data_IF_827915298984
#
_entry.id   IF_827915298984
#
_cell.length_a   1.000
_cell.length_b   1.000
_cell.length_c   1.000
_cell.angle_alpha   90.00
_cell.angle_beta   90.00
_cell.angle_gamma   90.00
#
_symmetry.space_group_name_H-M   'P 1'
#
loop_
_entity.id
_entity.type
_entity.pdbx_description
1 polymer ?
#
# COMPACT_ATOMS: atom_id res chain seq x y z
N UNK A 1 22.49 40.79 -50.08
CA UNK A 1 21.24 40.77 -50.09
C UNK A 1 21.20 39.53 -50.80
N UNK A 2 20.41 38.73 -50.35
CA UNK A 2 19.51 37.77 -51.36
C UNK A 2 18.29 38.17 -52.32
N UNK A 3 19.06 38.39 -53.53
CA UNK A 3 18.05 39.19 -54.26
C UNK A 3 16.22 38.06 -53.81
N UNK A 4 15.16 38.77 -54.03
CA UNK A 4 13.74 38.35 -54.30
C UNK A 4 13.25 37.33 -55.46
N UNK A 5 13.44 37.90 -56.74
CA UNK A 5 13.97 37.69 -58.01
C UNK A 5 14.17 36.16 -57.82
N UNK A 6 15.78 36.49 -56.49
CA UNK A 6 16.32 34.39 -56.65
C UNK A 6 15.89 33.33 -55.90
N UNK A 7 14.98 34.00 -54.77
CA UNK A 7 14.14 33.19 -54.16
C UNK A 7 13.30 32.81 -54.46
N UNK A 8 12.27 33.46 -55.46
CA UNK A 8 11.19 33.16 -55.94
C UNK A 8 11.54 32.21 -57.08
N UNK A 9 12.26 32.24 -58.17
CA UNK A 9 12.76 31.84 -59.02
C UNK A 9 13.38 29.91 -58.60
N UNK A 10 13.55 30.12 -57.30
CA UNK A 10 14.23 28.96 -56.67
C UNK A 10 12.94 28.01 -56.29
N UNK A 11 11.76 28.82 -56.21
CA UNK A 11 10.75 28.21 -55.22
C UNK A 11 10.09 27.69 -56.37
N UNK A 12 9.74 28.74 -57.54
CA UNK A 12 8.91 28.11 -58.81
C UNK A 12 9.83 26.57 -59.44
N UNK A 13 11.06 26.75 -59.30
CA UNK A 13 11.48 25.56 -60.08
C UNK A 13 11.61 24.14 -58.66
N UNK A 14 11.76 24.33 -57.51
CA UNK A 14 10.99 23.07 -56.49
C UNK A 14 9.91 22.87 -56.73
N UNK A 15 8.90 23.79 -57.14
CA UNK A 15 7.21 23.30 -57.55
C UNK A 15 7.56 22.34 -59.20
N UNK A 16 7.99 22.53 -59.86
CA UNK A 16 7.80 22.22 -61.13
C UNK A 16 8.22 20.90 -60.68
N UNK A 17 9.36 20.74 -59.97
CA UNK A 17 10.17 19.25 -60.01
C UNK A 17 9.25 18.57 -59.09
N UNK A 18 8.11 18.98 -58.30
CA UNK A 18 7.10 18.02 -57.67
C UNK A 18 5.96 17.62 -58.46
N UNK A 19 5.73 18.55 -60.10
CA UNK A 19 4.69 17.95 -60.88
C UNK A 19 4.96 16.58 -61.23
N UNK A 20 5.81 15.97 -61.66
CA UNK A 20 6.17 15.08 -62.87
C UNK A 20 6.40 13.46 -61.94
N UNK A 21 5.83 13.26 -61.38
CA UNK A 21 6.06 11.63 -60.53
C UNK A 21 5.00 11.32 -60.54
N UNK A 22 3.81 10.62 -61.21
CA UNK A 22 3.21 9.99 -60.96
C UNK A 22 3.45 8.34 -61.01
N UNK A 23 3.83 8.05 -60.19
CA UNK A 23 3.98 6.31 -59.62
C UNK A 23 4.62 6.24 -57.85
N UNK A 24 4.00 6.62 -57.14
CA UNK A 24 3.75 5.97 -55.60
C UNK A 24 3.90 5.13 -55.12
N UNK A 25 5.32 4.49 -55.46
CA UNK A 25 5.65 3.22 -54.89
C UNK A 25 5.60 3.47 -53.45
N UNK A 26 4.62 3.51 -52.53
CA UNK A 26 4.85 3.39 -51.51
C UNK A 26 5.60 2.61 -50.41
N UNK A 27 7.46 3.18 -50.12
CA UNK A 27 8.10 2.83 -49.26
C UNK A 27 7.85 2.18 -47.67
N UNK A 28 8.06 1.54 -47.52
CA UNK A 28 7.67 0.77 -46.12
C UNK A 28 8.72 1.44 -45.31
N UNK A 29 8.15 2.29 -44.26
CA UNK A 29 9.29 3.46 -43.55
C UNK A 29 8.85 4.50 -43.74
N UNK A 30 8.32 5.39 -43.68
CA UNK A 30 7.96 6.82 -43.82
C UNK A 30 8.75 7.39 -43.16
N UNK A 31 9.75 8.11 -43.02
CA UNK A 31 10.42 9.26 -42.19
C UNK A 31 9.34 9.84 -41.43
N UNK A 32 9.18 9.59 -39.84
CA UNK A 32 8.52 10.48 -39.14
C UNK A 32 8.88 11.56 -39.22
N UNK A 33 8.01 12.62 -39.69
CA UNK A 33 8.23 13.73 -40.18
C UNK A 33 8.51 14.24 -41.61
N UNK A 34 8.07 13.59 -42.66
CA UNK A 34 8.05 13.75 -43.79
C UNK A 34 6.73 14.31 -44.78
N UNK A 35 5.70 14.03 -43.57
CA UNK A 35 4.00 14.35 -43.87
C UNK A 35 3.59 15.88 -43.71
N UNK A 36 3.39 16.50 -44.32
CA UNK A 36 2.84 17.95 -44.59
C UNK A 36 1.98 18.25 -43.48
N UNK A 37 2.82 19.22 -42.53
CA UNK A 37 1.97 19.83 -41.26
C UNK A 37 0.72 20.68 -41.60
N UNK A 38 -0.62 20.19 -40.62
CA UNK A 38 -1.77 20.67 -40.96
C UNK A 38 -2.23 21.19 -39.97
N UNK A 39 -2.02 22.46 -40.04
CA UNK A 39 -2.43 22.80 -38.45
C UNK A 39 -3.94 22.68 -37.91
N UNK A 40 -4.87 22.50 -38.69
CA UNK A 40 -6.36 22.85 -38.43
C UNK A 40 -6.37 21.30 -37.93
N UNK A 41 -5.67 19.87 -38.50
CA UNK A 41 -5.69 19.01 -38.17
C UNK A 41 -4.96 18.27 -36.71
N UNK A 42 -3.82 19.29 -36.26
CA UNK A 42 -3.15 19.49 -35.18
C UNK A 42 -4.01 19.30 -33.75
N UNK A 43 -4.84 20.37 -34.15
CA UNK A 43 -5.67 21.41 -33.27
C UNK A 43 -6.46 20.42 -32.49
N UNK A 44 -7.36 19.54 -33.77
CA UNK A 44 -8.50 18.56 -33.38
C UNK A 44 -8.00 17.37 -32.60
N UNK A 45 -6.67 16.98 -33.27
CA UNK A 45 -6.13 16.12 -32.31
C UNK A 45 -5.68 16.29 -31.09
N UNK A 46 -5.01 17.55 -30.84
CA UNK A 46 -4.79 17.97 -29.24
C UNK A 46 -5.81 17.73 -28.61
N UNK A 47 -7.22 18.52 -29.50
CA UNK A 47 -8.61 18.93 -28.76
C UNK A 47 -9.41 16.70 -27.83
N UNK A 48 -8.82 16.21 -29.19
CA UNK A 48 -9.23 15.11 -28.88
C UNK A 48 -8.51 14.02 -27.56
N UNK A 49 -6.71 14.08 -27.82
CA UNK A 49 -6.09 14.13 -26.46
C UNK A 49 -6.26 14.29 -25.23
N UNK A 50 -7.05 15.80 -25.05
CA UNK A 50 -7.10 16.18 -24.16
C UNK A 50 -8.48 15.77 -23.53
N UNK A 51 -9.18 15.41 -24.32
CA UNK A 51 -10.80 15.35 -24.17
C UNK A 51 -10.89 13.64 -23.48
N UNK A 52 -9.64 13.05 -23.93
CA UNK A 52 -9.32 11.78 -23.64
C UNK A 52 -8.46 11.37 -22.15
N UNK A 53 -8.20 12.16 -22.05
CA UNK A 53 -6.81 12.48 -20.60
C UNK A 53 -7.93 12.79 -19.69
N UNK A 54 -9.05 13.40 -19.50
CA UNK A 54 -10.01 14.02 -18.83
C UNK A 54 -10.98 12.93 -18.58
N UNK A 55 -11.77 12.38 -19.55
CA UNK A 55 -12.37 11.14 -19.31
C UNK A 55 -11.69 10.26 -18.15
N UNK A 56 -10.21 9.89 -18.56
CA UNK A 56 -9.59 8.75 -18.11
C UNK A 56 -9.08 8.92 -16.56
N UNK A 57 -8.90 10.55 -16.51
CA UNK A 57 -8.67 10.87 -15.14
C UNK A 57 -9.96 10.77 -14.33
N UNK A 58 -11.23 11.56 -14.81
CA UNK A 58 -12.41 11.43 -14.14
C UNK A 58 -12.82 10.01 -13.74
N UNK A 59 -12.68 8.95 -14.82
CA UNK A 59 -13.04 7.78 -14.26
C UNK A 59 -12.10 7.02 -13.66
N UNK A 60 -11.26 6.90 -13.87
CA UNK A 60 -9.86 6.34 -12.74
C UNK A 60 -10.12 7.18 -11.20
N UNK A 61 -10.83 8.12 -11.20
CA UNK A 61 -10.98 8.68 -9.59
C UNK A 61 -11.98 8.27 -9.38
N UNK A 62 -13.20 7.89 -10.34
CA UNK A 62 -14.41 7.27 -9.98
C UNK A 62 -14.99 5.94 -9.58
N UNK A 63 -14.09 5.30 -10.35
CA UNK A 63 -13.76 4.22 -9.77
C UNK A 63 -13.06 3.91 -8.66
N UNK A 64 -12.19 4.96 -8.36
CA UNK A 64 -11.40 4.85 -6.73
C UNK A 64 -12.46 5.21 -5.92
N UNK A 65 -13.58 6.05 -6.02
CA UNK A 65 -14.01 6.48 -4.78
C UNK A 65 -15.20 5.47 -4.87
N UNK A 66 -16.01 4.79 -5.87
CA UNK A 66 -16.79 3.52 -6.07
C UNK A 66 -16.05 2.03 -5.10
N UNK A 67 -14.28 2.18 -5.19
CA UNK A 67 -14.05 1.10 -4.64
C UNK A 67 -13.77 1.19 -3.00
N UNK A 68 -13.75 2.40 -2.70
CA UNK A 68 -13.34 3.28 -0.97
C UNK A 68 -14.33 2.94 -0.47
N UNK A 69 -15.99 4.10 -1.09
CA UNK A 69 -16.57 3.98 -0.40
C UNK A 69 -18.10 3.09 0.07
N UNK A 70 -17.86 1.91 -1.49
CA UNK A 70 -19.07 1.36 -1.71
C UNK A 70 -18.60 -0.36 -1.62
N UNK A 71 -17.48 -0.56 -1.88
CA UNK A 71 -17.22 -1.89 -2.21
C UNK A 71 -16.50 -2.63 -1.36
N UNK A 72 -15.54 -1.44 -0.18
CA UNK A 72 -14.44 -2.19 0.75
C UNK A 72 -15.55 -2.26 1.93
N UNK A 73 -16.71 -1.17 1.77
CA UNK A 73 -17.38 -1.52 3.21
C UNK A 73 -18.40 -2.77 3.00
N UNK A 74 -18.57 -3.04 1.46
CA UNK A 74 -19.67 -4.45 1.82
C UNK A 74 -18.96 -5.72 1.53
N UNK A 75 -17.00 -5.76 2.07
CA UNK A 75 -16.41 -7.27 2.08
C UNK A 75 -15.88 -6.93 3.17
N UNK A 76 -16.19 -8.27 3.93
CA UNK A 76 -14.95 -8.38 5.28
C UNK A 76 -13.67 -8.42 5.26
N UNK A 77 -13.02 -8.54 4.32
CA UNK A 77 -11.53 -8.62 4.36
C UNK A 77 -11.05 -7.96 2.58
N UNK A 78 -9.66 -6.98 2.81
CA UNK A 78 -9.09 -7.21 1.87
C UNK A 78 -8.80 -8.01 0.61
N UNK A 79 -9.66 -8.27 -0.07
CA UNK A 79 -9.91 -9.74 -0.84
C UNK A 79 -8.70 -8.52 -2.07
N UNK A 80 -8.50 -10.03 -2.91
CA UNK A 80 -7.82 -9.98 -4.21
C UNK A 80 -8.72 -9.27 -5.59
N UNK A 81 -10.04 -8.99 -4.86
CA UNK A 81 -11.33 -8.09 -5.59
C UNK A 81 -11.05 -6.61 -6.12
N UNK A 82 -10.99 -6.34 -4.80
CA UNK A 82 -10.30 -5.13 -4.46
C UNK A 82 -9.01 -3.76 -5.79
N UNK A 83 -8.09 -5.61 -5.86
CA UNK A 83 -7.06 -4.81 -7.46
C UNK A 83 -7.83 -5.45 -8.46
N UNK A 84 -7.81 -6.51 -8.19
CA UNK A 84 -8.19 -6.91 -9.61
C UNK A 84 -9.43 -6.25 -10.05
N UNK A 85 -10.59 -5.58 -9.40
CA UNK A 85 -11.75 -5.16 -10.63
C UNK A 85 -11.15 -4.08 -11.01
N UNK A 86 -10.66 -3.40 -10.37
CA UNK A 86 -10.29 -1.61 -11.49
C UNK A 86 -9.68 -2.55 -12.28
N UNK A 87 -8.08 -3.52 -12.18
CA UNK A 87 -7.86 -3.71 -13.62
C UNK A 87 -8.88 -4.17 -14.79
N UNK A 88 -9.69 -5.24 -14.09
CA UNK A 88 -10.64 -5.45 -15.54
C UNK A 88 -11.35 -4.19 -16.39
N UNK A 89 -11.75 -2.85 -15.22
CA UNK A 89 -12.14 -1.88 -15.82
C UNK A 89 -11.30 -1.29 -16.87
N UNK A 90 -9.99 -1.55 -16.67
CA UNK A 90 -9.23 -0.74 -18.35
C UNK A 90 -9.71 -1.33 -19.63
N UNK A 91 -10.59 -2.69 -19.40
CA UNK A 91 -10.81 -3.32 -20.58
C UNK A 91 -12.22 -2.45 -20.96
N UNK A 92 -12.67 -1.51 -20.44
CA UNK A 92 -14.01 -0.47 -20.58
C UNK A 92 -13.42 0.49 -21.50
N UNK A 93 -12.41 0.77 -21.36
CA UNK A 93 -11.97 2.54 -21.60
C UNK A 93 -12.15 2.55 -23.03
N UNK A 94 -11.73 1.60 -24.22
CA UNK A 94 -12.27 1.99 -25.68
C UNK A 94 -13.98 2.58 -26.18
N UNK A 95 -14.58 1.38 -25.04
CA UNK A 95 -16.30 1.79 -25.15
C UNK A 95 -16.38 2.97 -24.36
N UNK A 96 -16.00 3.50 -23.45
CA UNK A 96 -16.09 4.65 -23.15
C UNK A 96 -15.80 5.94 -24.00
N UNK A 97 -14.69 5.42 -24.57
CA UNK A 97 -13.61 6.64 -25.93
C UNK A 97 -15.43 6.36 -27.00
N UNK A 98 -15.68 5.62 -27.34
CA UNK A 98 -16.75 5.38 -28.09
C UNK A 98 -18.21 5.99 -28.16
N UNK A 99 -18.29 5.86 -26.67
CA UNK A 99 -19.40 6.38 -26.04
C UNK A 99 -19.83 7.68 -25.57
N UNK A 100 -18.70 8.43 -25.13
CA UNK A 100 -18.57 9.35 -24.50
C UNK A 100 -17.98 10.72 -25.58
N UNK A 101 -16.97 10.11 -26.14
CA UNK A 101 -15.84 10.57 -26.54
C UNK A 101 -16.32 10.45 -28.43
N UNK A 102 -17.79 10.15 -28.59
CA UNK A 102 -17.82 9.68 -30.43
C UNK A 102 -17.45 10.73 -31.33
N UNK A 103 -17.26 11.80 -30.96
CA UNK A 103 -17.04 12.87 -31.93
C UNK A 103 -15.34 12.29 -32.28
N UNK A 104 -14.40 12.02 -31.39
CA UNK A 104 -13.29 12.11 -31.69
C UNK A 104 -13.23 10.15 -32.14
N UNK A 105 -14.57 9.43 -32.06
CA UNK A 105 -14.01 7.97 -32.24
C UNK A 105 -12.71 7.33 -33.24
N UNK A 106 -13.39 7.74 -34.07
CA UNK A 106 -12.39 7.66 -35.41
C UNK A 106 -10.70 8.08 -35.72
N UNK A 107 -10.67 8.49 -34.43
CA UNK A 107 -9.30 9.13 -34.05
C UNK A 107 -8.28 8.16 -33.55
N UNK A 108 -8.91 7.60 -32.60
CA UNK A 108 -8.53 6.94 -31.42
C UNK A 108 -7.93 5.79 -32.10
N UNK A 109 -6.92 4.78 -31.63
CA UNK A 109 -5.82 4.03 -32.49
C UNK A 109 -5.31 3.01 -30.78
N UNK A 110 -5.24 2.19 -31.37
CA UNK A 110 -4.83 0.90 -30.40
C UNK A 110 -3.48 1.92 -29.35
N UNK A 111 -2.38 2.64 -30.36
CA UNK A 111 -1.56 3.42 -29.33
C UNK A 111 -2.13 4.52 -28.33
N UNK A 112 -3.33 5.24 -28.47
CA UNK A 112 -3.99 6.11 -27.39
C UNK A 112 -4.81 5.44 -26.56
N UNK A 113 -5.48 4.12 -26.89
CA UNK A 113 -5.78 3.54 -25.35
C UNK A 113 -5.33 2.65 -24.76
N UNK A 114 -3.96 2.35 -25.31
CA UNK A 114 -2.52 2.13 -24.28
C UNK A 114 -2.37 3.40 -23.53
N UNK A 115 -1.99 3.88 -23.77
CA UNK A 115 -1.95 5.69 -23.15
C UNK A 115 -2.87 6.08 -22.28
N UNK A 116 -4.23 5.64 -22.63
CA UNK A 116 -5.32 5.94 -21.78
C UNK A 116 -5.26 5.03 -20.56
N UNK A 117 -4.78 3.90 -20.99
CA UNK A 117 -4.66 2.71 -20.06
C UNK A 117 -3.68 2.60 -18.81
N UNK A 118 -2.55 3.60 -18.86
CA UNK A 118 -1.65 3.44 -18.26
C UNK A 118 -2.16 5.11 -17.41
N UNK A 119 -2.88 6.37 -18.04
CA UNK A 119 -3.16 6.93 -17.20
C UNK A 119 -4.06 6.79 -16.39
N UNK A 120 -5.13 5.86 -16.81
CA UNK A 120 -5.62 5.26 -15.57
C UNK A 120 -5.25 4.88 -14.50
N UNK A 121 -4.33 3.30 -14.78
CA UNK A 121 -3.68 2.48 -13.73
C UNK A 121 -3.63 3.79 -12.93
N UNK A 122 -2.01 5.11 -12.96
CA UNK A 122 -1.65 5.45 -12.26
C UNK A 122 -2.19 6.22 -11.40
N UNK A 123 -3.23 7.01 -12.05
CA UNK A 123 -4.68 7.93 -11.75
C UNK A 123 -5.11 6.90 -10.29
N UNK A 124 -5.81 6.04 -11.00
CA UNK A 124 -6.65 5.51 -9.70
C UNK A 124 -5.55 4.56 -8.58
N UNK A 125 -4.24 4.39 -9.04
CA UNK A 125 -3.33 3.61 -7.69
C UNK A 125 -3.09 5.19 -6.88
N UNK A 126 -2.92 6.45 -7.62
CA UNK A 126 -2.44 7.42 -6.82
C UNK A 126 -4.05 7.94 -6.18
N UNK A 127 -4.95 7.92 -6.47
CA UNK A 127 -6.39 8.22 -5.79
C UNK A 127 -6.27 7.43 -5.00
N UNK A 128 -6.50 6.10 -5.02
CA UNK A 128 -6.66 5.15 -4.06
C UNK A 128 -5.74 5.20 -2.64
N UNK A 129 -4.60 5.67 -3.15
CA UNK A 129 -3.11 5.73 -1.96
C UNK A 129 -4.09 6.33 -1.21
N UNK A 130 -4.31 7.84 -1.43
CA UNK A 130 -4.70 8.81 -0.87
C UNK A 130 -6.15 8.27 -0.09
N UNK A 131 -7.28 7.91 -0.49
CA UNK A 131 -8.33 7.26 0.41
C UNK A 131 -8.40 6.39 1.45
N UNK A 132 -7.36 5.77 0.65
CA UNK A 132 -7.25 4.36 2.05
C UNK A 132 -6.33 4.89 3.35
N UNK A 133 -5.46 6.05 3.04
CA UNK A 133 -4.33 6.18 4.35
C UNK A 133 -4.95 7.46 5.08
N UNK A 134 -4.37 7.55 6.32
CA UNK A 134 -4.96 8.87 7.29
C UNK A 134 -4.64 9.88 6.35
N UNK A 135 -5.42 11.22 6.88
CA UNK A 135 -6.55 11.10 7.24
C UNK A 135 -7.79 10.54 6.80
N UNK A 136 -8.14 10.08 5.80
CA UNK A 136 -9.46 9.53 4.83
C UNK A 136 -9.66 7.94 5.48
N UNK A 137 -8.40 7.40 5.36
CA UNK A 137 -8.71 6.18 6.11
C UNK A 137 -7.89 5.71 7.25
N UNK A 138 -8.14 4.35 7.58
CA UNK A 138 -7.19 3.48 8.67
C UNK A 138 -7.04 1.99 7.98
N UNK A 139 -6.37 1.46 7.18
CA UNK A 139 -6.55 -0.44 6.87
C UNK A 139 -5.44 -0.57 7.20
N UNK A 140 -4.37 -0.20 8.14
CA UNK A 140 -3.29 -0.68 8.36
C UNK A 140 -3.55 -1.27 10.09
N UNK A 141 -3.69 -2.62 10.12
CA UNK A 141 -3.22 -3.48 10.75
C UNK A 141 -2.42 -2.92 12.10
N UNK A 142 -2.24 -2.72 13.95
CA UNK A 142 -1.28 -2.52 14.53
C UNK A 142 -0.47 -3.79 14.35
N UNK A 143 0.67 -2.97 14.92
CA UNK A 143 1.71 -4.64 15.16
C UNK A 143 2.63 -4.31 16.39
N UNK A 144 2.76 -5.87 16.49
CA UNK A 144 4.02 -5.85 17.91
C UNK A 144 5.43 -5.02 16.91
N UNK A 145 6.37 -4.02 17.63
CA UNK A 145 6.90 -3.77 16.84
C UNK A 145 8.35 -4.32 17.69
N UNK A 146 9.35 -4.74 16.40
CA UNK A 146 10.47 -4.97 16.92
C UNK A 146 10.44 -6.45 17.82
N UNK A 147 11.03 -6.83 18.69
CA UNK A 147 10.91 -8.11 19.51
C UNK A 147 10.35 -8.13 20.36
N UNK A 148 9.80 -9.08 20.80
CA UNK A 148 8.77 -9.48 21.81
C UNK A 148 9.78 -10.38 22.92
N UNK A 149 10.43 -9.95 24.09
CA UNK A 149 11.18 -10.48 24.86
C UNK A 149 10.27 -11.04 26.39
N UNK A 150 11.07 -11.91 26.81
CA UNK A 150 10.93 -12.06 28.52
C UNK A 150 12.18 -11.66 28.91
N UNK A 151 11.34 -10.99 30.27
CA UNK A 151 12.60 -10.36 30.83
C UNK A 151 12.44 -10.76 32.80
N UNK A 152 13.53 -10.88 33.31
CA UNK A 152 13.55 -11.07 34.79
C UNK A 152 13.34 -9.51 35.11
N UNK A 153 12.52 -10.01 36.70
CA UNK A 153 12.32 -8.69 36.82
C UNK A 153 13.16 -8.17 38.21
N UNK A 154 13.81 -9.58 38.40
CA UNK A 154 14.69 -9.43 39.68
C UNK A 154 16.53 -9.33 39.64
N UNK A 155 16.39 -9.76 38.00
CA UNK A 155 17.92 -9.61 37.68
C UNK A 155 17.90 -8.23 35.85
N UNK A 156 17.96 -7.43 36.74
CA UNK A 156 18.29 -6.23 35.54
C UNK A 156 18.75 -7.02 33.88
N UNK A 157 20.15 -7.44 33.95
CA UNK A 157 20.80 -7.74 33.25
C UNK A 157 20.14 -9.06 31.96
N UNK A 158 19.28 -9.73 32.78
CA UNK A 158 19.04 -11.08 31.80
C UNK A 158 17.56 -10.64 31.02
N UNK A 159 17.79 -11.08 29.93
CA UNK A 159 16.65 -10.40 28.97
C UNK A 159 16.85 -11.69 27.77
N UNK A 160 15.79 -12.54 27.27
CA UNK A 160 15.65 -13.06 26.45
C UNK A 160 14.62 -12.76 25.07
N UNK A 161 14.91 -13.03 23.80
CA UNK A 161 14.08 -12.69 22.93
C UNK A 161 13.60 -14.25 22.79
N UNK A 162 12.03 -14.14 22.56
CA UNK A 162 10.79 -15.18 22.99
C UNK A 162 11.09 -16.13 21.69
N UNK A 163 11.70 -16.06 20.59
CA UNK A 163 12.00 -17.35 19.21
C UNK A 163 13.32 -17.57 20.09
N UNK A 164 14.21 -16.82 21.03
CA UNK A 164 15.21 -17.22 21.35
C UNK A 164 15.66 -18.29 22.49
N UNK A 165 14.47 -18.50 23.14
CA UNK A 165 14.24 -19.20 24.62
C UNK A 165 15.18 -20.53 24.17
N UNK A 166 15.39 -21.47 25.13
CA UNK A 166 16.57 -22.44 24.67
C UNK A 166 16.24 -23.31 26.15
N UNK A 167 15.62 -24.66 25.97
CA UNK A 167 15.85 -25.66 26.95
C UNK A 167 17.21 -25.01 28.02
N UNK A 168 17.31 -25.00 29.26
CA UNK A 168 18.56 -24.47 30.57
C UNK A 168 18.65 -23.02 30.78
N UNK A 169 17.55 -21.81 30.09
CA UNK A 169 17.53 -21.07 30.16
C UNK A 169 16.58 -20.39 31.82
N UNK A 170 16.62 -21.90 32.29
CA UNK A 170 16.18 -21.98 34.53
C UNK A 170 14.90 -20.63 34.40
N UNK A 171 14.12 -20.70 33.30
CA UNK A 171 12.80 -19.69 33.50
C UNK A 171 12.27 -19.95 34.72
N UNK A 172 11.85 -21.27 35.22
CA UNK A 172 11.66 -21.77 36.47
C UNK A 172 11.87 -20.90 38.01
N UNK A 173 13.52 -20.30 37.85
CA UNK A 173 13.77 -19.91 39.08
C UNK A 173 13.48 -18.51 38.98
N UNK A 174 13.08 -17.54 37.99
CA UNK A 174 12.83 -16.39 37.35
C UNK A 174 11.75 -15.92 38.03
N UNK A 175 11.68 -14.61 38.43
CA UNK A 175 10.16 -13.78 38.10
C UNK A 175 10.28 -12.81 36.67
N UNK A 176 9.41 -13.37 36.03
CA UNK A 176 9.67 -13.30 34.82
C UNK A 176 8.69 -12.09 34.79
N UNK A 177 8.60 -11.33 33.28
CA UNK A 177 7.52 -10.33 32.80
C UNK A 177 7.66 -10.66 30.95
N UNK A 178 6.48 -10.73 30.23
CA UNK A 178 6.59 -10.60 29.37
C UNK A 178 6.66 -8.53 28.58
N UNK A 179 7.74 -8.25 27.54
CA UNK A 179 7.99 -7.12 27.34
C UNK A 179 7.96 -6.98 25.76
N UNK A 180 7.54 -6.26 25.17
CA UNK A 180 7.32 -5.83 24.21
C UNK A 180 6.35 -4.51 23.81
N UNK A 181 6.44 -4.07 22.15
CA UNK A 181 5.99 -2.89 21.54
C UNK A 181 4.62 -2.47 21.12
N UNK A 182 3.80 -2.05 21.16
CA UNK A 182 2.43 -1.64 19.89
C UNK A 182 2.97 -0.46 19.70
N UNK A 183 3.15 -0.72 17.99
CA UNK A 183 3.16 0.25 16.67
C UNK A 183 1.52 0.43 16.07
N UNK A 184 1.48 1.27 15.76
CA UNK A 184 0.51 1.46 15.17
C UNK A 184 0.46 2.92 13.87
N UNK A 185 -0.02 2.92 12.69
CA UNK A 185 0.44 4.31 11.87
C UNK A 185 -0.24 5.68 12.52
N UNK A 186 -1.58 5.73 13.36
CA UNK A 186 -1.90 6.57 13.62
C UNK A 186 -1.83 6.89 15.28
N UNK A 187 -2.23 5.60 15.98
CA UNK A 187 -2.60 6.19 17.70
C UNK A 187 -2.65 4.99 18.61
N UNK A 188 -0.64 4.41 18.61
CA UNK A 188 -1.06 2.92 19.67
C UNK A 188 -1.49 2.97 20.58
N UNK A 189 -2.10 4.19 21.01
CA UNK A 189 -2.36 4.23 22.46
C UNK A 189 -3.54 3.31 23.17
N UNK A 190 -4.68 3.41 22.13
CA UNK A 190 -5.95 3.16 21.80
C UNK A 190 -6.05 1.83 21.34
N UNK A 191 -5.55 1.22 20.89
CA UNK A 191 -5.15 -0.56 20.29
C UNK A 191 -5.18 -1.16 21.72
N UNK A 192 -6.45 -2.36 21.40
CA UNK A 192 -6.69 -2.98 22.01
C UNK A 192 -5.70 -4.23 22.39
N UNK A 193 -5.07 -4.70 23.58
CA UNK A 193 -4.27 -5.73 23.64
C UNK A 193 -4.76 -7.11 24.27
N UNK A 194 -4.59 -8.29 23.64
CA UNK A 194 -4.71 -9.22 24.46
C UNK A 194 -3.69 -10.58 24.21
N UNK A 195 -3.21 -10.53 25.62
CA UNK A 195 -2.14 -11.70 25.85
C UNK A 195 -2.76 -12.79 26.20
N UNK A 196 -2.59 -13.77 25.80
CA UNK A 196 -2.86 -15.25 26.24
C UNK A 196 -1.79 -16.28 26.38
N UNK A 197 -1.40 -16.63 27.40
CA UNK A 197 -0.31 -18.18 27.47
C UNK A 197 -0.84 -18.87 28.55
N UNK A 198 -1.07 -20.22 27.13
CA UNK A 198 -1.85 -21.38 27.11
C UNK A 198 -0.68 -22.32 27.57
N UNK A 199 -0.91 -23.41 28.94
CA UNK A 199 -0.20 -24.11 29.37
C UNK A 199 -1.26 -25.56 29.20
N UNK A 200 -0.78 -26.40 29.32
CA UNK A 200 -1.25 -27.85 29.26
C UNK A 200 -2.34 -27.42 30.90
N UNK A 201 -2.09 -26.64 31.47
CA UNK A 201 -2.84 -26.78 33.23
C UNK A 201 -3.45 -25.48 33.15
N UNK A 202 -3.39 -24.88 32.29
CA UNK A 202 -4.21 -23.75 32.39
C UNK A 202 -3.87 -22.46 31.41
N UNK A 203 -4.54 -21.02 31.59
CA UNK A 203 -4.31 -19.98 30.87
C UNK A 203 -4.21 -18.52 31.83
N UNK A 204 -2.94 -17.92 31.41
CA UNK A 204 -3.24 -16.56 31.77
C UNK A 204 -3.57 -15.55 30.80
N UNK A 205 -4.65 -14.48 30.78
CA UNK A 205 -4.64 -13.73 29.99
C UNK A 205 -4.79 -12.11 30.59
N UNK A 206 -4.75 -11.39 30.05
CA UNK A 206 -5.05 -10.30 30.31
C UNK A 206 -5.35 -9.23 28.87
N UNK A 207 -6.30 -8.25 29.40
CA UNK A 207 -6.70 -7.73 28.42
C UNK A 207 -7.18 -6.39 28.34
N UNK A 208 -6.73 -4.79 27.80
CA UNK A 208 -6.54 -4.10 28.23
C UNK A 208 -6.05 -3.25 26.60
N UNK A 209 -6.33 -1.46 26.35
CA UNK A 209 -5.88 -0.76 26.34
C UNK A 209 -4.72 -0.61 26.26
N UNK A 210 -3.32 -0.52 25.22
CA UNK A 210 -2.02 -0.36 25.56
C UNK A 210 -1.47 0.42 26.41
N UNK A 211 -2.14 1.60 26.14
CA UNK A 211 -1.67 2.76 27.12
C UNK A 211 -1.65 2.25 28.67
N UNK A 212 -2.56 1.38 28.77
CA UNK A 212 -3.06 0.86 30.48
C UNK A 212 -2.52 -0.57 30.65
N UNK A 213 -1.75 -0.76 30.11
CA UNK A 213 -0.54 -2.16 30.00
C UNK A 213 1.13 -1.44 29.79
N UNK A 214 1.23 -0.61 30.02
CA UNK A 214 2.21 0.21 29.82
C UNK A 214 3.08 -0.37 31.50
N UNK A 215 2.88 -0.91 32.24
CA UNK A 215 3.22 -1.71 33.39
C UNK A 215 4.43 -0.53 34.04
N UNK A 216 5.53 -1.21 35.01
CA UNK A 216 6.61 -0.62 35.69
C UNK A 216 7.26 -0.05 34.08
N UNK A 217 7.16 -0.16 33.17
CA UNK A 217 8.18 -0.32 31.76
C UNK A 217 9.42 0.66 32.43
N UNK A 218 9.10 2.00 33.02
CA UNK A 218 9.99 3.24 33.02
C UNK A 218 11.42 2.32 33.94
N UNK A 219 10.77 1.33 35.09
CA UNK A 219 11.56 0.84 36.08
C UNK A 219 12.82 -0.01 35.02
N UNK A 220 12.54 -0.87 33.94
CA UNK A 220 13.11 -1.77 33.36
C UNK A 220 13.87 -1.52 32.53
N UNK A 221 13.29 -0.30 31.30
CA UNK A 221 13.79 0.32 30.23
C UNK A 221 14.80 0.22 29.90
N UNK A 222 16.23 0.02 30.38
CA UNK A 222 17.32 -0.72 30.61
C UNK A 222 17.65 -2.13 29.65
N UNK A 223 16.86 -2.56 30.64
CA UNK A 223 16.74 -3.92 30.17
C UNK A 223 16.05 -4.58 29.11
N UNK A 224 15.35 -3.63 28.40
CA UNK A 224 14.19 -4.12 27.07
C UNK A 224 14.72 -3.71 26.06
N UNK A 225 16.21 -2.95 25.95
CA UNK A 225 16.54 -2.44 24.52
C UNK A 225 16.33 -2.91 23.12
N UNK A 226 15.47 -2.24 22.42
CA UNK A 226 15.37 -3.15 20.91
C UNK A 226 13.63 -3.33 21.00
N UNK A 227 13.17 -3.18 21.96
CA UNK A 227 11.51 -3.45 21.90
C UNK A 227 10.95 -2.45 21.41
N UNK A 228 10.90 -1.13 21.89
CA UNK A 228 10.49 0.23 21.39
C UNK A 228 11.50 0.86 20.49
N UNK A 229 11.34 1.06 18.96
CA UNK A 229 12.47 1.65 18.63
C UNK A 229 12.52 3.19 18.05
N UNK A 230 10.82 3.41 17.68
CA UNK A 230 10.26 4.67 17.64
C UNK A 230 9.26 5.13 18.47
N UNK A 231 9.54 6.37 18.73
CA UNK A 231 8.57 7.63 19.79
C UNK A 231 7.35 7.21 20.22
N UNK A 232 6.71 6.72 18.85
CA UNK A 232 5.32 6.69 18.60
C UNK A 232 5.04 4.91 18.79
N UNK A 233 5.62 4.16 19.19
CA UNK A 233 5.42 2.75 20.02
C UNK A 233 5.14 2.73 21.43
N UNK A 234 3.81 2.15 21.81
CA UNK A 234 3.58 1.96 23.28
C UNK A 234 4.47 1.29 23.77
N UNK A 235 5.45 0.72 24.83
CA UNK A 235 6.16 -0.17 25.70
C UNK A 235 5.02 -1.11 26.02
N UNK A 236 4.62 -2.34 26.34
CA UNK A 236 4.29 -2.50 27.79
C UNK A 236 5.20 -3.77 28.31
N UNK A 237 5.30 -3.68 29.26
CA UNK A 237 5.67 -4.64 30.67
C UNK A 237 4.53 -5.56 31.40
N UNK A 238 4.38 -6.52 30.53
CA UNK A 238 3.88 -7.43 31.61
C UNK A 238 3.43 -8.33 32.60
N UNK A 239 3.90 -8.24 33.93
CA UNK A 239 4.74 -8.67 35.21
C UNK A 239 3.52 -10.16 35.49
N UNK A 240 4.23 -11.49 35.44
CA UNK A 240 3.49 -12.98 35.58
C UNK A 240 3.22 -12.78 37.01
N UNK A 241 1.81 -13.41 37.24
CA UNK A 241 1.83 -13.47 38.91
C UNK A 241 2.72 -14.42 39.49
N UNK A 242 2.72 -14.13 40.65
CA UNK A 242 3.71 -14.53 41.66
C UNK A 242 3.55 -15.86 41.86
N UNK A 243 2.56 -16.21 42.05
CA UNK A 243 2.38 -18.14 41.58
C UNK A 243 2.24 -18.58 40.46
N UNK A 244 2.81 -17.84 39.31
CA UNK A 244 3.01 -18.34 37.91
C UNK A 244 4.73 -18.71 38.10
N UNK A 245 4.60 -20.01 37.47
CA UNK A 245 6.19 -20.46 37.24
C UNK A 245 6.21 -21.07 36.05
N UNK A 246 6.99 -21.04 35.02
CA UNK A 246 7.73 -21.84 33.77
C UNK A 246 7.91 -23.36 34.85
N UNK A 247 7.80 -24.32 33.94
CA UNK A 247 8.03 -25.31 33.93
C UNK A 247 8.61 -26.06 33.02
N UNK A 248 9.60 -27.20 33.41
CA UNK A 248 10.97 -27.80 32.64
C UNK A 248 9.78 -29.16 31.82
N UNK A 249 9.92 -29.37 30.66
CA UNK A 249 8.88 -30.66 29.60
C UNK A 249 7.75 -29.79 29.23
N UNK A 250 7.35 -28.55 30.14
CA UNK A 250 6.27 -27.92 29.83
C UNK A 250 5.96 -27.20 28.10
N UNK A 251 5.07 -27.43 26.95
CA UNK A 251 5.11 -26.59 26.11
C UNK A 251 4.05 -25.02 26.69
N UNK A 252 4.48 -24.14 26.09
CA UNK A 252 3.83 -22.81 26.28
C UNK A 252 3.15 -22.17 24.67
N UNK A 253 2.11 -21.42 24.92
CA UNK A 253 1.81 -20.96 23.68
C UNK A 253 1.69 -19.59 24.51
N UNK A 254 2.29 -18.64 23.58
CA UNK A 254 2.33 -17.13 23.80
C UNK A 254 1.12 -16.34 23.08
N UNK A 255 0.16 -16.18 22.79
CA UNK A 255 -0.41 -15.45 21.79
C UNK A 255 -0.90 -14.01 22.21
N UNK A 256 -0.27 -12.99 21.47
CA UNK A 256 -0.80 -11.51 21.40
C UNK A 256 -1.82 -11.00 20.42
N UNK A 257 -2.45 -10.54 20.52
CA UNK A 257 -4.06 -10.10 19.80
C UNK A 257 -3.77 -8.78 19.85
N UNK A 258 -3.74 -7.92 18.49
CA UNK A 258 -4.03 -6.61 18.88
C UNK A 258 -5.08 -6.36 18.08
N UNK A 259 -6.39 -5.25 18.18
CA UNK A 259 -7.39 -5.45 17.32
C UNK A 259 -7.50 -3.77 18.00
N UNK A 260 -8.09 -3.10 16.65
CA UNK A 260 -8.11 -1.47 16.42
C UNK A 260 -9.27 -1.67 15.86
N UNK A 261 -10.18 -0.33 16.11
CA UNK A 261 -11.42 -0.01 15.05
C UNK A 261 -10.53 0.98 13.82
N UNK A 262 -10.45 0.53 12.46
CA UNK A 262 -10.15 1.12 11.39
C UNK A 262 -11.65 1.76 10.48
N UNK A 263 -11.08 2.06 9.61
CA UNK A 263 -11.77 2.68 8.66
C UNK A 263 -11.59 1.77 7.02
N UNK A 264 -12.39 1.18 6.33
CA UNK A 264 -13.89 0.02 6.89
C UNK A 264 -14.36 -0.93 7.74
N UNK A 265 -13.02 -1.42 8.10
CA UNK A 265 -12.98 -2.88 9.22
C UNK A 265 -12.55 -2.42 10.19
N UNK A 266 -12.46 -3.48 11.38
CA UNK A 266 -12.01 -3.84 12.59
C UNK A 266 -10.64 -4.52 12.11
N UNK A 267 -9.93 -3.84 12.50
CA UNK A 267 -8.53 -4.43 12.13
C UNK A 267 -7.92 -4.95 13.55
N UNK A 268 -7.08 -6.73 13.11
CA UNK A 268 -6.81 -7.02 13.81
C UNK A 268 -5.51 -8.11 13.30
N UNK A 269 -4.39 -8.07 14.15
CA UNK A 269 -2.83 -8.73 14.04
C UNK A 269 -2.89 -9.93 15.06
N UNK A 270 -2.14 -10.96 15.03
CA UNK A 270 -2.24 -11.72 15.64
C UNK A 270 -0.61 -12.67 15.36
N UNK A 271 -0.24 -12.52 16.78
CA UNK A 271 1.19 -13.46 17.20
C UNK A 271 1.32 -14.07 18.05
N UNK A 272 2.10 -15.68 17.75
CA UNK A 272 2.26 -16.69 18.21
C UNK A 272 3.85 -17.42 18.43
N UNK A 273 3.75 -17.13 19.61
CA UNK A 273 4.88 -18.39 19.69
C UNK A 273 4.93 -19.40 20.23
N UNK A 274 5.68 -20.40 20.82
CA UNK A 274 5.42 -22.02 20.90
C UNK A 274 6.89 -22.09 21.87
N UNK A 275 7.14 -22.62 22.58
CA UNK A 275 8.83 -23.27 22.86
C UNK A 275 8.10 -24.49 24.10
N UNK A 276 9.02 -25.37 24.35
CA UNK A 276 8.86 -25.86 25.17
C UNK A 276 10.13 -25.96 25.92
N UNK A 277 10.12 -26.20 27.44
CA UNK A 277 10.90 -25.72 28.45
C UNK A 277 11.57 -27.37 28.88
#
# INVERSE_FOLDING_TARGET
MVDLSTAMAAAAASEKRRGGRDGEKKRPGGKVGTEPFDPADHVIKEKADTASMWLVICYATLVAAIMRYVIMPAIDAPASALWSLPLFLILTIPTLHRVILSKFADRYTFGNWFRASFLYTFTWLAVCFILVNPPLADISAPEVAHHTKLVDLDDPDWNRQIDDIVIGDNLSERRLGLAFAVRDNLDATNVQVRVDIVTQGGALNWTAPSSSMQGNWDNYSSNVSGVATKSNDVPILLEFPEDFQFSDGVTYTIEITLSQTGDPWELEEKYTWRFTL
#
